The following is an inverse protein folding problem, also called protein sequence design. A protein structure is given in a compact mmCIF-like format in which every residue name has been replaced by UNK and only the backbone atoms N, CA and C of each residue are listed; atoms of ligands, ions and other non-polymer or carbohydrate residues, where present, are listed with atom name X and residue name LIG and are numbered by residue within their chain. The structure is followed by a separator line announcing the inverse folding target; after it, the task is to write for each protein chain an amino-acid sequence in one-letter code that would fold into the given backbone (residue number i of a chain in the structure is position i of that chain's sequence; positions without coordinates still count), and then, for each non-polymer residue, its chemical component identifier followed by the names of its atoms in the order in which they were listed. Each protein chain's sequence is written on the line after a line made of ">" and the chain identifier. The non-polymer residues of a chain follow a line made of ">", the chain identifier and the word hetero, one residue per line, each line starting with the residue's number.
data_IF_549724943653
#
_entry.id   IF_549724943653
#
_cell.length_a   1.000
_cell.length_b   1.000
_cell.length_c   1.000
_cell.angle_alpha   90.00
_cell.angle_beta   90.00
_cell.angle_gamma   90.00
#
_symmetry.space_group_name_H-M   'P 1'
#
loop_
_entity.id
_entity.type
_entity.pdbx_description
1 polymer ?
#
# COMPACT_ATOMS: atom_id res chain seq x y z
N UNK A 1 15.57 -8.38 6.79
CA UNK A 1 14.38 -8.92 6.85
C UNK A 1 13.58 -7.79 7.62
N UNK A 2 12.88 -6.93 6.59
CA UNK A 2 11.92 -5.80 6.73
C UNK A 2 11.05 -6.37 7.36
N UNK A 3 10.38 -5.81 8.38
CA UNK A 3 9.00 -6.44 9.18
C UNK A 3 8.19 -5.60 7.96
N UNK A 4 7.06 -6.00 7.16
CA UNK A 4 6.32 -5.73 6.59
C UNK A 4 5.08 -5.46 7.14
N UNK A 5 5.22 -6.24 8.40
CA UNK A 5 3.75 -5.75 9.41
C UNK A 5 4.17 -5.62 10.44
N UNK A 6 3.80 -4.40 11.31
CA UNK A 6 4.16 -3.75 12.16
C UNK A 6 3.11 -3.84 12.92
N UNK A 7 3.14 -4.67 14.29
CA UNK A 7 2.32 -5.26 14.95
C UNK A 7 1.80 -4.01 16.40
N UNK A 8 2.41 -3.35 16.42
CA UNK A 8 2.56 -2.12 17.30
C UNK A 8 1.31 -1.15 16.97
N UNK A 9 1.29 -0.72 15.40
CA UNK A 9 0.29 -0.28 15.18
C UNK A 9 -1.06 -0.64 14.71
N UNK A 10 -0.74 -1.90 14.79
CA UNK A 10 -2.36 -2.86 14.06
C UNK A 10 -2.58 -2.96 16.01
N UNK A 11 -2.01 -2.98 16.97
CA UNK A 11 -2.83 -3.06 18.46
C UNK A 11 -3.28 -1.11 18.59
N UNK A 12 -2.29 -0.15 18.36
CA UNK A 12 -2.93 1.15 18.57
C UNK A 12 -4.39 1.26 17.87
N UNK A 13 -4.26 0.38 16.73
CA UNK A 13 -5.48 1.04 15.59
C UNK A 13 -6.59 -0.36 16.20
N UNK A 14 -6.32 -1.23 17.22
CA UNK A 14 -7.56 -2.29 17.57
C UNK A 14 -7.48 -1.23 19.34
N UNK A 15 -6.82 -0.29 19.81
CA UNK A 15 -7.64 -0.28 20.55
C UNK A 15 -8.55 1.12 20.37
N UNK A 16 -8.37 1.56 19.18
CA UNK A 16 -8.84 2.77 18.65
C UNK A 16 -9.86 2.56 18.43
N UNK A 17 -10.65 1.63 17.56
CA UNK A 17 -11.08 1.24 16.70
C UNK A 17 -12.25 0.11 17.36
N UNK A 18 -11.46 -1.16 17.59
CA UNK A 18 -11.31 -1.97 18.16
C UNK A 18 -11.45 -3.26 17.69
N UNK A 19 -10.84 -4.13 18.60
CA UNK A 19 -9.99 -5.31 17.75
C UNK A 19 -10.95 -6.36 16.93
N UNK A 20 -12.46 -6.53 17.03
CA UNK A 20 -13.48 -6.93 16.37
C UNK A 20 -13.69 -6.50 14.84
N UNK A 21 -12.87 -5.58 14.82
CA UNK A 21 -13.35 -4.09 13.74
C UNK A 21 -12.23 -4.55 12.87
N UNK A 22 -10.87 -5.08 13.25
CA UNK A 22 -9.37 -5.19 12.55
C UNK A 22 -9.82 -5.66 11.34
N UNK A 23 -9.58 -7.00 11.58
CA UNK A 23 -10.68 -8.33 10.70
C UNK A 23 -11.35 -7.71 9.31
N UNK A 24 -12.55 -7.14 9.57
CA UNK A 24 -12.67 -6.28 8.73
C UNK A 24 -12.11 -5.07 7.70
N UNK A 25 -11.19 -4.62 8.64
CA UNK A 25 -10.74 -3.52 8.12
C UNK A 25 -9.81 -3.65 7.06
N UNK A 26 -9.04 -4.81 7.68
CA UNK A 26 -7.94 -5.21 6.73
C UNK A 26 -8.02 -6.14 5.62
N UNK A 27 -9.23 -6.55 5.72
CA UNK A 27 -10.23 -7.26 4.64
C UNK A 27 -10.76 -5.88 3.37
N UNK A 28 -10.73 -4.68 3.95
CA UNK A 28 -11.09 -3.93 2.80
C UNK A 28 -9.91 -3.60 2.31
N UNK A 29 -8.58 -3.05 3.04
CA UNK A 29 -7.00 -3.31 2.99
C UNK A 29 -6.47 -3.98 1.99
N UNK A 30 -6.88 -5.08 1.98
CA UNK A 30 -6.16 -6.16 0.87
C UNK A 30 -7.37 -6.09 -0.20
N UNK A 31 -8.64 -5.90 -0.43
CA UNK A 31 -9.43 -5.85 -1.47
C UNK A 31 -8.82 -4.11 -2.29
N UNK A 32 -8.79 -3.04 -1.64
CA UNK A 32 -8.12 -2.05 -2.05
C UNK A 32 -6.51 -2.08 -2.75
N UNK A 33 -6.20 -3.18 -2.28
CA UNK A 33 -4.55 -3.14 -2.52
C UNK A 33 -5.05 -3.99 -3.89
N UNK A 34 -6.15 -4.68 -4.07
CA UNK A 34 -6.22 -5.69 -4.86
C UNK A 34 -6.52 -4.79 -5.97
N UNK A 35 -7.74 -3.62 -5.94
CA UNK A 35 -7.81 -2.88 -6.93
C UNK A 35 -6.96 -1.86 -7.44
N UNK A 36 -6.25 -1.65 -6.98
CA UNK A 36 -4.79 -1.28 -6.97
C UNK A 36 -3.87 -1.58 -7.95
N UNK A 37 -3.81 -2.94 -8.00
CA UNK A 37 -3.09 -3.76 -9.45
C UNK A 37 -3.84 -4.06 -10.36
N UNK A 38 -5.57 -3.89 -10.63
CA UNK A 38 -6.13 -4.00 -11.28
C UNK A 38 -6.13 -2.62 -12.05
N UNK A 39 -6.19 -1.30 -11.50
CA UNK A 39 -6.39 -0.23 -11.98
C UNK A 39 -4.73 0.08 -12.77
N UNK A 40 -3.73 -0.83 -12.45
CA UNK A 40 -1.99 -0.88 -12.97
C UNK A 40 -2.20 -0.96 -14.40
N UNK A 41 -3.05 -2.44 -14.14
CA UNK A 41 -2.94 -3.76 -15.15
C UNK A 41 -4.04 -3.28 -16.70
N UNK A 42 -4.83 -2.37 -16.37
CA UNK A 42 -6.08 -1.56 -16.96
C UNK A 42 -5.68 -0.38 -17.52
N UNK A 43 -4.94 0.44 -16.61
CA UNK A 43 -4.55 1.84 -16.99
C UNK A 43 -3.60 1.89 -18.30
N UNK A 44 -3.37 3.22 -19.06
CA UNK A 44 -2.83 3.53 -20.04
C UNK A 44 -1.50 3.82 -19.62
N UNK A 45 -0.36 4.00 -20.08
CA UNK A 45 1.04 4.49 -19.89
C UNK A 45 1.03 5.90 -19.51
N UNK A 46 0.11 7.12 -20.41
CA UNK A 46 0.27 8.35 -20.18
C UNK A 46 -1.11 8.57 -18.65
N UNK A 47 -1.70 7.65 -18.48
CA UNK A 47 -2.44 7.70 -16.95
C UNK A 47 -1.72 7.11 -15.32
N UNK A 48 -0.42 6.49 -15.45
CA UNK A 48 0.11 5.80 -15.14
C UNK A 48 0.63 6.54 -14.09
N UNK A 49 1.61 7.52 -14.17
CA UNK A 49 1.99 8.70 -13.08
C UNK A 49 0.87 9.40 -12.46
N UNK A 50 -0.65 9.72 -13.02
CA UNK A 50 -1.77 10.01 -11.85
C UNK A 50 -1.96 9.02 -11.10
N UNK A 51 -2.26 7.95 -11.42
CA UNK A 51 -3.05 6.42 -10.52
C UNK A 51 -1.67 6.29 -9.85
N UNK A 52 -0.53 6.49 -10.18
CA UNK A 52 0.94 6.15 -9.14
C UNK A 52 1.19 7.19 -7.81
N UNK A 53 0.42 8.36 -8.18
CA UNK A 53 0.15 9.18 -7.05
C UNK A 53 -0.82 9.39 -6.05
N UNK A 54 -2.22 8.79 -7.01
CA UNK A 54 -2.89 8.95 -6.02
C UNK A 54 -3.05 7.54 -5.41
N UNK A 55 -2.58 6.29 -5.94
CA UNK A 55 -2.57 5.37 -4.76
C UNK A 55 -1.53 5.41 -4.08
N UNK A 56 0.03 6.20 -4.24
CA UNK A 56 0.46 6.17 -2.82
C UNK A 56 -0.07 7.09 -2.36
N UNK A 57 -0.50 7.72 -2.13
CA UNK A 57 -1.22 9.18 -1.33
C UNK A 57 -2.26 8.10 -0.06
N UNK A 58 -3.06 7.40 -1.10
CA UNK A 58 -3.89 6.75 -0.58
C UNK A 58 -3.50 5.43 0.35
N UNK A 59 -2.24 4.68 -0.41
CA UNK A 59 -1.47 3.78 0.34
C UNK A 59 -0.85 3.93 1.54
N UNK A 60 0.05 5.35 1.55
CA UNK A 60 0.22 5.65 2.83
C UNK A 60 -0.24 5.96 4.33
N UNK A 61 -1.48 6.30 3.96
CA UNK A 61 -2.12 6.33 4.84
C UNK A 61 -3.06 5.19 5.43
N UNK A 62 -3.60 4.30 4.65
CA UNK A 62 -3.75 2.93 5.10
C UNK A 62 -2.34 2.01 5.29
N UNK A 63 -1.62 2.41 4.95
CA UNK A 63 -0.32 1.28 5.48
C UNK A 63 -0.12 2.07 6.79
N UNK A 64 -0.13 2.89 6.69
CA UNK A 64 0.30 3.76 8.14
C UNK A 64 -0.77 3.19 9.25
N UNK A 65 -1.57 2.96 8.69
CA UNK A 65 -2.53 3.00 9.72
C UNK A 65 -3.15 1.28 10.34
N UNK A 66 -2.23 0.28 8.81
CA UNK A 66 -2.00 -1.41 9.42
C UNK A 66 -0.62 -1.69 9.62
N UNK A 67 0.48 -0.90 10.00
CA UNK A 67 1.54 -0.80 10.08
C UNK A 67 2.47 -1.83 8.85
N UNK A 68 1.84 -1.40 7.40
CA UNK A 68 2.56 -1.86 6.69
C UNK A 68 4.06 -0.46 5.92
N UNK A 69 4.88 -0.90 7.39
CA UNK A 69 5.71 0.13 6.73
C UNK A 69 6.14 0.42 5.76
N UNK A 70 6.68 -0.93 5.09
CA UNK A 70 7.11 -0.73 3.74
C UNK A 70 6.36 -0.21 2.69
N UNK A 71 5.44 -0.74 2.57
CA UNK A 71 4.52 -0.20 1.70
C UNK A 71 3.98 1.54 2.13
N UNK A 72 4.00 2.39 3.10
CA UNK A 72 4.24 3.37 3.54
C UNK A 72 5.33 4.15 2.67
N UNK A 73 6.53 3.44 3.16
CA UNK A 73 8.12 4.12 2.57
C UNK A 73 7.55 4.28 1.53
N UNK A 74 7.42 2.97 0.32
CA UNK A 74 7.17 2.98 -0.69
C UNK A 74 6.37 4.23 -1.52
N UNK A 75 5.22 4.22 -0.80
CA UNK A 75 4.34 5.23 -1.34
C UNK A 75 5.19 6.72 -0.80
N UNK A 76 5.23 6.97 0.44
CA UNK A 76 5.95 8.40 0.48
C UNK A 76 7.23 8.52 -0.43
N UNK A 77 8.12 7.74 -0.78
CA UNK A 77 9.05 7.87 -2.08
C UNK A 77 9.11 8.33 -3.21
N UNK A 78 7.34 7.46 -3.41
CA UNK A 78 7.07 7.89 -4.96
C UNK A 78 6.19 9.31 -4.81
N UNK A 79 5.45 9.57 -3.73
CA UNK A 79 4.77 10.89 -3.80
C UNK A 79 5.80 12.13 -4.27
N UNK A 80 7.24 11.95 -3.02
CA UNK A 80 8.22 12.95 -3.08
C UNK A 80 8.78 13.02 -4.59
N UNK A 81 8.91 12.10 -4.79
CA UNK A 81 9.44 11.77 -6.41
C UNK A 81 8.22 12.26 -7.32
N UNK A 82 7.45 12.21 -7.35
CA UNK A 82 5.97 12.98 -8.27
C UNK A 82 6.21 14.32 -7.85
N UNK A 83 6.56 15.18 -6.72
CA UNK A 83 6.08 16.04 -6.21
C UNK A 83 7.62 16.81 -6.93
N UNK A 84 8.80 16.09 -6.96
CA UNK A 84 9.84 16.59 -7.69
C UNK A 84 9.99 16.69 -9.03
N UNK A 85 9.41 16.19 -9.68
CA UNK A 85 9.14 15.51 -11.56
C UNK A 85 10.56 14.64 -11.37
N UNK A 86 11.00 13.66 -10.63
CA UNK A 86 12.01 13.35 -10.99
C UNK A 86 11.96 11.85 -10.77
N UNK A 87 10.58 11.37 -11.41
CA UNK A 87 9.70 10.06 -11.77
C UNK A 87 10.31 9.96 -13.15
N UNK A 88 12.11 9.42 -12.91
CA UNK A 88 12.87 8.99 -14.07
C UNK A 88 11.81 7.77 -15.13
N UNK A 89 11.49 6.53 -13.88
CA UNK A 89 11.23 5.09 -14.50
C UNK A 89 9.52 4.93 -14.00
N UNK A 90 8.65 5.39 -14.72
CA UNK A 90 7.65 5.13 -13.82
C UNK A 90 6.85 3.89 -13.87
N UNK A 91 7.31 3.04 -15.07
CA UNK A 91 7.35 1.51 -15.17
C UNK A 91 8.00 0.84 -13.91
N UNK A 92 8.94 1.29 -13.66
CA UNK A 92 9.88 0.52 -12.39
C UNK A 92 9.42 0.87 -10.92
N UNK A 93 8.87 2.37 -10.83
CA UNK A 93 8.08 2.48 -9.71
C UNK A 93 6.83 1.42 -9.47
N UNK A 94 5.98 1.38 -10.74
CA UNK A 94 4.58 0.93 -10.65
C UNK A 94 4.78 -0.49 -10.65
N UNK A 95 6.03 -1.47 -10.92
CA UNK A 95 6.49 -2.47 -11.21
C UNK A 95 7.23 -2.88 -9.89
N UNK A 96 7.70 -1.98 -8.69
CA UNK A 96 8.36 -2.00 -7.49
C UNK A 96 7.08 -1.69 -6.25
N UNK A 97 6.17 -0.92 -6.75
CA UNK A 97 4.58 -0.92 -5.75
C UNK A 97 3.43 -1.85 -6.11
N UNK A 98 3.74 -2.49 -7.44
CA UNK A 98 2.79 -3.75 -7.16
C UNK A 98 2.96 -4.99 -6.96
N UNK A 99 4.32 -5.31 -7.07
CA UNK A 99 5.43 -6.41 -6.11
C UNK A 99 5.28 -6.09 -5.08
N UNK A 100 5.43 -4.71 -4.21
CA UNK A 100 5.09 -4.92 -2.41
C UNK A 100 4.41 -4.88 -2.44
N UNK A 101 2.86 -4.47 -2.93
CA UNK A 101 1.45 -4.94 -2.73
C UNK A 101 1.38 -6.44 -2.58
N UNK A 102 1.79 -7.15 -3.81
CA UNK A 102 1.15 -8.67 -3.41
C UNK A 102 2.23 -8.94 -2.29
N UNK A 103 3.66 -8.97 -2.03
CA UNK A 103 3.96 -9.27 -0.77
C UNK A 103 3.37 -8.88 0.59
N UNK A 104 3.15 -8.30 0.48
CA UNK A 104 1.86 -7.48 1.59
C UNK A 104 0.63 -8.10 1.72
N UNK A 105 -0.16 -8.39 0.96
CA UNK A 105 -0.93 -9.18 0.58
C UNK A 105 -0.92 -10.10 1.30
N UNK A 106 -0.55 -11.30 0.28
CA UNK A 106 0.19 -12.57 1.25
C UNK A 106 0.56 -12.49 2.18
N UNK A 107 1.77 -11.68 3.23
CA UNK A 107 1.90 -11.60 4.58
C UNK A 107 0.42 -11.78 4.95
N UNK A 108 -0.11 -10.38 5.07
CA UNK A 108 -1.54 -10.30 5.71
C UNK A 108 -2.45 -11.64 6.06
N UNK A 109 -2.96 -12.04 4.63
CA UNK A 109 -3.61 -13.57 4.33
C UNK A 109 -3.32 -14.09 5.00
N UNK A 110 -1.59 -14.86 5.07
CA UNK A 110 -1.17 -15.90 5.49
C UNK A 110 -1.60 -15.33 7.14
N UNK A 111 -1.36 -14.17 7.72
CA UNK A 111 -1.32 -13.93 9.15
C UNK A 111 -2.80 -13.78 9.72
N UNK A 112 -4.15 -13.72 8.83
CA UNK A 112 -5.41 -14.33 9.19
C UNK A 112 -6.07 -15.26 8.90
N UNK A 113 -5.22 -16.50 8.44
CA UNK A 113 -5.31 -17.80 8.00
C UNK A 113 -5.46 -18.97 9.50
#
# INVERSE_FOLDING_TARGET
>A
MEVLKNQQTIDELANEIGAENIPMLLAIFLNELSEYLDIFNHCEDSQKVTHLTDISHALKSSAASFGADALCQLAISIDSKAKQDTLSDINSEVKALTQLIEETRSTYERSVS
#
